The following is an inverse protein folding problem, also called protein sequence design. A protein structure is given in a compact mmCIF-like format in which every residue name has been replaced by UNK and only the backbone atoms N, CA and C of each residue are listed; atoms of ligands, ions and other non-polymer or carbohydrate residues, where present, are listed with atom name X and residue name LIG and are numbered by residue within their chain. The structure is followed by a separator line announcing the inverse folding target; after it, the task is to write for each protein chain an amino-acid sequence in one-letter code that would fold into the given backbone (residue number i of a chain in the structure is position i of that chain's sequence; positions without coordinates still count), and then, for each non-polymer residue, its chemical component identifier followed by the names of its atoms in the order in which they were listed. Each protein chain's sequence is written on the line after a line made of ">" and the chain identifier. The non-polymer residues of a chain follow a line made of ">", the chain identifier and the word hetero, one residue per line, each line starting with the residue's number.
data_IF_121732719437
#
_entry.id   IF_121732719437
#
_cell.length_a   1.000
_cell.length_b   1.000
_cell.length_c   1.000
_cell.angle_alpha   90.00
_cell.angle_beta   90.00
_cell.angle_gamma   90.00
#
_symmetry.space_group_name_H-M   'P 1'
#
loop_
_entity.id
_entity.type
_entity.pdbx_description
1 polymer ?
#
# COMPACT_ATOMS: atom_id res chain seq x y z
N UNK A 1 -25.27 -59.52 10.18
CA UNK A 1 -24.31 -59.52 9.30
C UNK A 1 -23.47 -59.38 8.49
N UNK A 2 -22.43 -59.20 7.88
CA UNK A 2 -21.36 -58.58 7.46
C UNK A 2 -20.77 -57.98 8.33
N UNK A 3 -18.88 -57.83 8.38
CA UNK A 3 -17.92 -57.22 9.27
C UNK A 3 -16.87 -56.04 8.17
N UNK A 4 -16.61 -55.08 8.22
CA UNK A 4 -15.33 -54.92 7.76
C UNK A 4 -14.93 -54.16 8.76
N UNK A 5 -14.00 -54.76 9.49
CA UNK A 5 -12.60 -53.73 10.75
C UNK A 5 -11.60 -53.58 9.68
N UNK A 6 -10.78 -52.24 10.20
CA UNK A 6 -9.66 -52.26 10.67
C UNK A 6 -9.30 -50.64 10.78
N UNK A 7 -8.52 -50.12 12.54
CA UNK A 7 -7.94 -50.63 12.69
C UNK A 7 -6.82 -49.64 11.95
N UNK A 8 -6.58 -48.26 12.83
CA UNK A 8 -5.49 -47.62 12.91
C UNK A 8 -4.77 -48.02 14.11
N UNK A 9 -3.64 -48.09 14.03
CA UNK A 9 -2.66 -48.93 15.32
C UNK A 9 -1.34 -48.36 15.28
N UNK A 10 -1.64 -47.20 15.86
CA UNK A 10 0.00 -46.74 16.85
C UNK A 10 1.72 -47.37 16.37
N UNK A 11 2.53 -46.37 16.14
CA UNK A 11 3.77 -46.71 17.16
C UNK A 11 4.41 -45.39 16.70
N UNK A 12 4.69 -44.58 18.24
CA UNK A 12 6.09 -44.28 18.94
C UNK A 12 7.62 -43.84 18.16
N UNK A 13 7.91 -43.24 18.54
CA UNK A 13 9.01 -42.27 18.07
C UNK A 13 10.20 -43.12 18.97
N UNK A 14 11.64 -42.75 18.68
CA UNK A 14 12.09 -42.38 19.48
C UNK A 14 13.09 -41.78 18.68
N UNK A 15 13.89 -40.55 19.22
CA UNK A 15 14.82 -39.73 18.43
C UNK A 15 16.48 -40.21 18.56
N UNK A 16 17.09 -40.65 17.60
CA UNK A 16 18.90 -40.83 17.91
C UNK A 16 19.85 -40.60 16.53
N UNK A 17 20.55 -39.78 16.60
CA UNK A 17 21.45 -39.27 15.98
C UNK A 17 21.92 -40.44 14.74
N UNK A 18 22.12 -40.00 13.29
CA UNK A 18 22.91 -40.70 12.92
C UNK A 18 23.11 -39.22 11.62
N UNK A 19 24.25 -39.23 11.49
CA UNK A 19 24.80 -38.34 9.97
C UNK A 19 24.23 -39.12 8.66
N UNK A 20 23.91 -37.56 7.80
CA UNK A 20 23.37 -37.50 6.95
C UNK A 20 24.66 -37.10 5.79
N UNK A 21 25.13 -38.00 5.32
CA UNK A 21 26.01 -37.83 4.30
C UNK A 21 25.34 -37.64 2.82
N UNK A 22 25.88 -36.96 2.02
CA UNK A 22 25.08 -36.23 0.30
C UNK A 22 25.12 -37.37 -0.31
N UNK A 23 25.38 -38.63 -0.18
CA UNK A 23 25.49 -39.58 -0.91
C UNK A 23 24.07 -40.37 -0.63
N UNK A 24 23.33 -40.30 -0.18
CA UNK A 24 22.21 -41.01 -0.11
C UNK A 24 20.97 -40.46 -0.82
N UNK A 25 21.22 -39.20 -1.19
CA UNK A 25 20.24 -38.53 -1.60
C UNK A 25 19.93 -38.53 -3.10
N UNK A 26 21.57 -39.06 -3.97
CA UNK A 26 21.72 -39.47 -5.64
C UNK A 26 21.07 -40.48 -5.68
N UNK A 27 20.43 -41.54 -5.00
CA UNK A 27 20.40 -43.13 -5.38
C UNK A 27 18.35 -43.29 -5.13
N UNK A 28 18.09 -42.38 -4.75
CA UNK A 28 16.55 -42.27 -4.85
C UNK A 28 15.66 -41.74 -5.77
N UNK A 29 16.59 -41.01 -7.14
CA UNK A 29 16.49 -40.53 -8.18
C UNK A 29 16.71 -41.35 -9.66
N UNK A 30 16.95 -42.34 -9.24
CA UNK A 30 17.00 -43.57 -10.15
C UNK A 30 16.36 -44.96 -10.07
N UNK A 31 14.98 -44.57 -10.25
CA UNK A 31 13.59 -45.54 -10.46
C UNK A 31 13.33 -45.12 -12.17
N UNK A 32 13.02 -46.11 -13.36
CA UNK A 32 13.49 -45.45 -14.52
C UNK A 32 11.73 -46.05 -15.18
N UNK A 33 10.75 -45.61 -13.74
CA UNK A 33 9.01 -45.72 -14.38
C UNK A 33 8.61 -44.67 -14.25
N UNK A 34 9.29 -43.43 -13.50
CA UNK A 34 8.17 -42.11 -13.84
C UNK A 34 8.49 -40.89 -14.73
N UNK A 35 9.40 -41.28 -15.82
CA UNK A 35 9.85 -40.11 -16.63
C UNK A 35 8.93 -40.72 -18.12
N UNK A 36 8.41 -41.75 -18.59
CA UNK A 36 7.80 -41.95 -19.31
C UNK A 36 5.90 -41.41 -19.48
N UNK A 37 5.59 -40.41 -18.82
CA UNK A 37 4.60 -39.81 -18.30
C UNK A 37 4.23 -38.78 -18.78
N UNK A 38 5.27 -38.03 -19.26
CA UNK A 38 5.68 -36.23 -19.49
C UNK A 38 5.62 -36.30 -20.85
N UNK A 39 6.30 -37.03 -21.66
CA UNK A 39 6.28 -36.53 -23.67
C UNK A 39 4.37 -36.65 -23.74
N UNK A 40 4.10 -37.87 -23.76
CA UNK A 40 2.77 -38.38 -24.26
C UNK A 40 1.93 -37.16 -23.86
N UNK A 41 1.77 -36.76 -23.05
CA UNK A 41 1.23 -35.67 -22.31
C UNK A 41 1.11 -34.58 -23.54
N UNK A 42 2.19 -33.78 -23.32
CA UNK A 42 2.65 -33.05 -23.96
C UNK A 42 2.52 -32.89 -25.27
N UNK A 43 2.63 -33.82 -25.96
CA UNK A 43 2.51 -33.73 -27.31
C UNK A 43 0.84 -33.78 -27.68
N UNK A 44 0.09 -34.72 -27.01
CA UNK A 44 -1.65 -34.59 -26.94
C UNK A 44 -2.00 -33.26 -26.87
N UNK A 45 -1.46 -32.22 -26.09
CA UNK A 45 -1.85 -31.21 -25.60
C UNK A 45 -1.68 -30.40 -27.21
N UNK A 46 -0.32 -30.50 -27.74
CA UNK A 46 0.33 -29.66 -28.96
C UNK A 46 -0.97 -30.02 -30.17
N UNK A 47 -1.30 -31.22 -29.98
CA UNK A 47 -2.41 -31.73 -31.01
C UNK A 47 -3.65 -31.15 -31.14
N UNK A 48 -3.83 -31.04 -29.65
CA UNK A 48 -5.43 -30.32 -29.76
C UNK A 48 -5.32 -28.57 -30.15
N UNK A 49 -4.00 -28.14 -29.32
CA UNK A 49 -3.71 -26.72 -30.22
C UNK A 49 -3.64 -26.57 -31.37
N UNK A 50 -3.07 -27.59 -32.10
CA UNK A 50 -2.73 -27.54 -33.54
C UNK A 50 -4.70 -27.80 -34.41
N UNK A 51 -5.29 -28.81 -33.62
CA UNK A 51 -6.37 -28.79 -34.03
C UNK A 51 -7.44 -27.57 -34.14
N UNK A 52 -7.80 -27.34 -33.22
CA UNK A 52 -8.52 -25.98 -32.91
C UNK A 52 -7.84 -25.14 -33.98
N UNK A 53 -6.58 -24.84 -34.11
CA UNK A 53 -6.02 -23.88 -35.08
C UNK A 53 -6.36 -23.67 -36.73
N UNK A 54 -6.45 -24.98 -37.10
CA UNK A 54 -6.86 -25.05 -38.16
C UNK A 54 -8.38 -25.20 -38.21
N UNK A 55 -9.26 -25.30 -37.37
CA UNK A 55 -10.43 -25.37 -37.36
C UNK A 55 -10.87 -24.13 -37.61
N UNK A 56 -10.18 -22.98 -36.81
CA UNK A 56 -10.51 -21.37 -37.02
C UNK A 56 -10.08 -21.20 -38.45
N UNK A 57 -8.78 -21.53 -39.04
CA UNK A 57 -8.77 -21.45 -39.70
C UNK A 57 -9.43 -21.85 -41.01
N UNK A 58 -10.30 -22.77 -41.10
CA UNK A 58 -10.98 -23.44 -42.42
C UNK A 58 -12.61 -22.87 -41.95
N UNK A 59 -13.58 -21.52 -41.10
CA UNK A 59 -13.75 -20.87 -41.25
C UNK A 59 -14.61 -19.85 -42.31
N UNK A 60 -15.76 -20.43 -42.89
CA UNK A 60 -16.03 -19.33 -44.02
C UNK A 60 -15.94 -17.88 -43.59
N UNK A 61 -15.62 -17.18 -44.49
CA UNK A 61 -15.28 -15.46 -44.25
C UNK A 61 -16.73 -14.67 -44.06
N UNK A 62 -17.76 -15.35 -43.61
CA UNK A 62 -18.78 -14.48 -43.05
C UNK A 62 -19.02 -14.20 -41.70
N UNK A 63 -17.88 -14.19 -41.00
CA UNK A 63 -17.44 -13.69 -39.42
C UNK A 63 -16.54 -12.49 -39.65
N UNK A 64 -15.89 -12.28 -40.87
CA UNK A 64 -15.04 -10.91 -41.38
C UNK A 64 -15.90 -9.76 -40.79
N UNK A 65 -16.89 -10.12 -40.94
CA UNK A 65 -18.06 -8.28 -40.87
C UNK A 65 -17.95 -8.26 -39.54
N UNK A 66 -17.45 -8.33 -38.48
CA UNK A 66 -17.78 -8.08 -36.99
C UNK A 66 -16.35 -7.55 -36.96
N UNK A 67 -15.60 -8.01 -37.16
CA UNK A 67 -13.67 -7.45 -37.25
C UNK A 67 -13.52 -5.93 -37.64
N UNK A 68 -14.16 -5.52 -38.63
CA UNK A 68 -14.50 -4.41 -39.21
C UNK A 68 -15.05 -2.99 -38.00
N UNK A 69 -15.85 -3.71 -36.86
CA UNK A 69 -15.93 -2.66 -36.05
C UNK A 69 -14.73 -2.93 -35.18
N UNK A 70 -14.25 -3.58 -34.80
CA UNK A 70 -13.38 -3.49 -34.16
C UNK A 70 -12.20 -2.99 -34.32
N UNK A 71 -11.52 -2.69 -35.68
CA UNK A 71 -10.84 -1.37 -36.07
C UNK A 71 -11.06 -0.34 -35.70
N UNK A 72 -12.44 -0.12 -35.87
CA UNK A 72 -12.57 1.45 -35.18
C UNK A 72 -12.36 1.73 -34.20
N UNK A 73 -12.53 0.68 -33.11
CA UNK A 73 -12.31 1.15 -31.79
C UNK A 73 -10.97 0.75 -31.53
N UNK A 74 -9.99 -0.08 -31.96
CA UNK A 74 -8.57 0.08 -31.65
C UNK A 74 -7.56 1.28 -32.23
N UNK A 75 -8.18 2.19 -32.69
CA UNK A 75 -8.06 3.14 -33.36
C UNK A 75 -7.80 4.29 -32.70
N UNK A 76 -9.42 4.68 -31.88
CA UNK A 76 -9.56 5.35 -30.71
C UNK A 76 -8.80 5.06 -29.29
N UNK A 77 -7.86 3.77 -29.22
CA UNK A 77 -7.53 3.31 -28.03
C UNK A 77 -5.80 3.69 -28.21
N UNK A 78 -4.55 4.11 -28.90
CA UNK A 78 -3.88 4.48 -29.19
C UNK A 78 -4.14 6.53 -29.10
N UNK A 79 -4.89 6.94 -29.04
CA UNK A 79 -4.93 8.16 -29.21
C UNK A 79 -5.20 8.86 -27.50
N UNK A 80 -5.30 8.32 -26.63
CA UNK A 80 -5.64 8.44 -25.13
C UNK A 80 -4.48 8.37 -24.66
N UNK A 81 -3.13 8.68 -24.55
CA UNK A 81 -2.14 9.01 -24.19
C UNK A 81 -1.63 10.65 -24.38
N UNK A 82 -2.06 11.46 -24.72
CA UNK A 82 -2.16 12.86 -25.05
C UNK A 82 -3.71 13.60 -24.90
N UNK A 83 -3.16 14.54 -23.55
CA UNK A 83 -4.67 15.25 -23.52
C UNK A 83 -4.41 16.19 -24.79
N UNK A 84 -5.29 15.35 -25.89
CA UNK A 84 -5.99 16.74 -27.12
C UNK A 84 -6.97 18.03 -26.63
N UNK A 85 -6.60 19.56 -26.72
CA UNK A 85 -7.54 19.92 -26.08
C UNK A 85 -9.03 19.79 -26.89
N UNK A 86 -10.28 19.85 -25.33
CA UNK A 86 -11.61 19.46 -26.32
C UNK A 86 -11.79 19.13 -25.40
N UNK A 87 -11.74 19.75 -23.73
CA UNK A 87 -13.03 19.66 -22.90
C UNK A 87 -14.14 20.48 -23.33
N UNK A 88 -15.35 20.04 -23.05
CA UNK A 88 -16.94 20.33 -22.54
C UNK A 88 -16.54 21.21 -21.73
N UNK A 89 -17.01 22.54 -21.43
CA UNK A 89 -16.75 23.40 -19.85
C UNK A 89 -17.88 22.75 -18.80
N UNK A 90 -18.56 21.67 -18.51
CA UNK A 90 -19.33 21.04 -17.71
C UNK A 90 -18.77 19.82 -17.18
N UNK A 91 -17.35 19.82 -17.09
CA UNK A 91 -17.24 18.91 -15.83
C UNK A 91 -16.27 19.89 -14.65
N UNK A 92 -16.94 20.70 -14.40
CA UNK A 92 -16.20 21.33 -12.76
C UNK A 92 -15.95 19.91 -12.02
N UNK A 93 -15.11 19.54 -11.01
CA UNK A 93 -15.04 18.40 -10.35
C UNK A 93 -15.79 19.20 -8.99
N UNK A 94 -16.35 18.63 -7.75
CA UNK A 94 -17.10 18.88 -7.00
C UNK A 94 -15.75 19.78 -5.50
N UNK A 95 -15.84 20.57 -5.20
CA UNK A 95 -15.00 21.08 -4.34
C UNK A 95 -14.98 19.95 -3.08
N UNK A 96 -13.72 19.73 -2.56
CA UNK A 96 -13.70 18.46 -1.65
C UNK A 96 -14.31 19.01 -0.45
N UNK A 97 -15.23 20.02 0.73
CA UNK A 97 -15.80 19.60 1.34
C UNK A 97 -17.09 19.51 1.55
N UNK A 98 -17.50 19.94 -0.59
CA UNK A 98 -19.24 19.81 -0.32
C UNK A 98 -18.82 17.95 -1.07
N UNK A 99 -17.92 17.51 -1.34
CA UNK A 99 -17.61 15.91 -2.19
C UNK A 99 -17.63 15.01 -0.53
N UNK A 100 -17.33 16.13 0.35
CA UNK A 100 -17.00 15.02 1.83
C UNK A 100 -18.08 14.97 2.84
N UNK A 101 -19.13 16.00 2.69
CA UNK A 101 -20.04 16.02 3.16
C UNK A 101 -21.04 15.41 4.14
N UNK A 102 -21.23 14.07 2.70
CA UNK A 102 -22.05 13.41 3.63
C UNK A 102 -21.39 12.20 4.34
N UNK A 103 -19.75 12.01 3.95
CA UNK A 103 -18.77 11.53 5.26
C UNK A 103 -19.25 11.89 6.45
N UNK A 104 -18.87 13.43 6.18
CA UNK A 104 -19.30 13.87 7.80
C UNK A 104 -20.01 13.51 8.36
N UNK A 105 -21.40 13.97 8.06
CA UNK A 105 -22.81 13.74 8.31
C UNK A 105 -22.72 12.48 8.93
N UNK A 106 -21.98 11.26 8.36
CA UNK A 106 -22.28 9.88 8.71
C UNK A 106 -21.64 9.78 9.97
N UNK A 107 -20.50 10.53 10.04
CA UNK A 107 -19.12 10.51 11.23
C UNK A 107 -20.07 11.18 12.28
N UNK A 108 -20.41 12.02 12.37
CA UNK A 108 -21.05 13.02 13.27
C UNK A 108 -22.39 11.87 13.75
N UNK A 109 -23.42 11.45 12.88
CA UNK A 109 -24.49 10.55 13.02
C UNK A 109 -24.02 9.28 14.21
N UNK A 110 -22.78 8.46 14.09
CA UNK A 110 -21.97 7.08 14.35
C UNK A 110 -21.57 8.09 15.90
N UNK A 111 -20.50 9.18 16.01
CA UNK A 111 -20.40 9.76 17.32
C UNK A 111 -21.21 9.83 18.17
N UNK A 112 -22.06 10.41 17.80
CA UNK A 112 -23.41 10.78 18.56
C UNK A 112 -24.27 10.10 19.37
N UNK A 113 -24.12 8.58 18.61
CA UNK A 113 -24.48 7.08 19.45
C UNK A 113 -23.54 6.83 20.58
N UNK A 114 -22.39 6.52 19.78
CA UNK A 114 -21.47 6.54 21.15
C UNK A 114 -21.52 7.54 22.11
N UNK A 115 -21.38 8.88 21.87
CA UNK A 115 -21.24 10.15 23.09
C UNK A 115 -22.81 9.54 24.32
N UNK A 116 -23.59 9.02 23.22
CA UNK A 116 -24.84 8.31 24.43
C UNK A 116 -24.77 6.97 24.73
N UNK A 117 -23.06 6.35 24.81
CA UNK A 117 -22.74 5.16 25.05
C UNK A 117 -23.68 4.35 24.55
N UNK A 118 -24.17 4.02 23.43
CA UNK A 118 -24.40 2.97 22.62
C UNK A 118 -23.32 2.54 21.41
N UNK A 119 -23.06 1.34 21.77
CA UNK A 119 -22.18 0.14 21.07
C UNK A 119 -22.67 -0.78 20.33
N UNK A 120 -24.10 -1.08 20.23
CA UNK A 120 -24.82 -2.19 19.76
C UNK A 120 -24.96 -1.70 18.58
N UNK A 121 -26.33 -2.89 17.47
CA UNK A 121 -26.03 -2.62 16.47
C UNK A 121 -26.51 -1.34 15.28
N UNK A 122 -26.67 -0.45 16.51
CA UNK A 122 -27.38 0.95 15.39
C UNK A 122 -26.08 1.23 15.39
N UNK A 123 -25.31 1.65 16.22
CA UNK A 123 -23.72 1.91 15.99
C UNK A 123 -23.17 1.53 15.03
N UNK A 124 -23.02 0.23 14.93
CA UNK A 124 -22.29 -0.84 13.85
C UNK A 124 -23.06 -0.46 12.50
N UNK A 125 -24.27 -0.31 12.09
CA UNK A 125 -24.64 0.04 11.22
C UNK A 125 -24.16 1.77 10.97
N UNK A 126 -24.38 2.58 11.36
CA UNK A 126 -24.04 4.15 11.67
C UNK A 126 -22.97 4.07 11.15
N UNK A 127 -21.59 3.11 12.02
CA UNK A 127 -20.00 3.53 10.69
C UNK A 127 -19.63 2.00 9.63
N UNK A 128 -20.63 1.42 9.26
CA UNK A 128 -21.21 0.90 8.08
C UNK A 128 -21.32 2.19 7.22
N UNK A 129 -22.28 2.94 7.69
CA UNK A 129 -22.64 4.39 6.95
C UNK A 129 -21.39 4.51 6.42
N UNK A 130 -20.55 5.11 7.15
CA UNK A 130 -19.07 6.12 7.32
C UNK A 130 -18.37 5.34 6.13
N UNK A 131 -18.59 3.79 6.26
CA UNK A 131 -17.20 3.21 5.22
C UNK A 131 -17.91 3.54 4.23
N UNK A 132 -19.37 3.44 3.63
CA UNK A 132 -19.63 3.52 2.54
C UNK A 132 -19.44 4.82 1.87
N UNK A 133 -19.86 6.01 2.78
CA UNK A 133 -19.70 7.19 2.11
C UNK A 133 -18.18 7.73 1.79
N UNK A 134 -17.10 7.26 2.42
CA UNK A 134 -15.87 7.39 2.19
C UNK A 134 -15.18 6.45 0.74
N UNK A 135 -16.01 5.40 0.95
CA UNK A 135 -15.46 4.53 -0.83
C UNK A 135 -16.40 5.27 -1.43
N UNK A 136 -17.46 6.47 -1.55
CA UNK A 136 -18.16 7.29 -2.31
C UNK A 136 -17.59 8.58 -2.65
N UNK A 137 -16.54 9.03 -1.77
CA UNK A 137 -15.65 10.07 -1.49
C UNK A 137 -14.59 9.76 -2.37
N UNK A 138 -13.76 8.45 -1.91
CA UNK A 138 -13.11 7.75 -2.36
C UNK A 138 -13.02 7.95 -4.70
N UNK A 139 -14.20 7.64 -4.64
CA UNK A 139 -14.56 7.38 -6.31
C UNK A 139 -14.94 8.80 -6.77
N UNK A 140 -15.59 10.11 -6.11
CA UNK A 140 -15.81 10.89 -6.80
C UNK A 140 -14.70 11.99 -7.44
N UNK A 141 -14.90 12.89 -8.35
CA UNK A 141 -14.10 13.67 -8.72
C UNK A 141 -13.72 14.84 -8.26
N UNK A 142 -13.28 15.10 -7.62
CA UNK A 142 -12.63 16.32 -6.95
C UNK A 142 -11.90 17.57 -7.71
N UNK A 143 -12.51 18.58 -7.43
CA UNK A 143 -11.33 19.60 -8.15
C UNK A 143 -10.87 20.35 -7.33
N UNK A 144 -9.32 19.80 -8.12
CA UNK A 144 -7.87 19.48 -7.65
C UNK A 144 -6.85 20.83 -9.06
N UNK A 145 -6.33 22.11 -8.47
CA UNK A 145 -5.52 22.00 -9.86
C UNK A 145 -6.23 22.49 -10.85
N UNK A 146 -7.25 23.19 -10.72
CA UNK A 146 -7.87 22.97 -12.30
C UNK A 146 -8.21 22.02 -13.39
N UNK A 147 -8.50 20.90 -12.56
CA UNK A 147 -8.45 19.16 -13.03
C UNK A 147 -9.68 18.36 -11.98
N UNK A 148 -10.30 17.53 -12.49
CA UNK A 148 -11.13 17.07 -11.59
C UNK A 148 -10.62 15.78 -11.37
N UNK A 149 -9.83 15.45 -10.15
CA UNK A 149 -9.28 13.95 -9.97
C UNK A 149 -9.76 13.09 -8.81
N UNK A 150 -10.59 12.10 -8.58
CA UNK A 150 -10.74 11.27 -7.59
C UNK A 150 -9.29 11.00 -6.55
N UNK A 151 -10.22 10.66 -5.49
CA UNK A 151 -9.17 10.21 -4.40
C UNK A 151 -8.14 8.79 -4.67
N UNK A 152 -8.80 7.89 -4.75
CA UNK A 152 -8.36 6.52 -4.98
C UNK A 152 -7.26 6.76 -5.98
N UNK A 153 -6.76 7.84 -6.84
CA UNK A 153 -5.95 7.37 -7.21
C UNK A 153 -4.70 7.55 -6.86
N UNK A 154 -4.29 8.09 -6.02
CA UNK A 154 -2.80 8.53 -5.07
C UNK A 154 -1.92 7.55 -5.84
N UNK A 155 -2.59 6.11 -5.21
CA UNK A 155 -1.44 4.72 -5.15
C UNK A 155 -1.00 4.15 -6.71
N UNK A 156 -1.83 4.69 -7.16
CA UNK A 156 -2.11 4.56 -8.99
C UNK A 156 -0.91 5.66 -9.78
N UNK A 157 -1.18 7.23 -9.33
CA UNK A 157 -0.10 7.83 -9.31
C UNK A 157 1.78 7.77 -8.66
N UNK A 158 1.29 7.13 -7.48
CA UNK A 158 2.41 6.50 -7.06
C UNK A 158 3.53 5.16 -7.48
N UNK A 159 2.90 4.85 -8.79
CA UNK A 159 3.16 3.67 -8.54
C UNK A 159 3.70 4.19 -10.28
N UNK A 160 3.06 5.47 -10.41
CA UNK A 160 3.35 6.08 -11.91
C UNK A 160 4.47 6.97 -11.97
N UNK A 161 4.94 7.11 -10.92
CA UNK A 161 5.83 8.28 -10.83
C UNK A 161 6.82 7.24 -10.43
N UNK A 162 7.50 5.85 -9.72
CA UNK A 162 8.20 5.01 -9.70
C UNK A 162 8.71 4.30 -11.14
N UNK A 163 7.60 3.84 -11.76
CA UNK A 163 7.79 4.02 -13.01
C UNK A 163 8.56 4.80 -13.88
N UNK A 164 8.21 5.98 -13.67
CA UNK A 164 8.51 6.92 -14.73
C UNK A 164 9.89 7.40 -14.24
N UNK A 165 10.63 7.86 -13.41
CA UNK A 165 11.93 7.77 -11.94
C UNK A 165 12.83 6.57 -12.80
N UNK A 166 12.16 5.64 -13.20
CA UNK A 166 13.32 3.98 -13.14
C UNK A 166 13.64 4.49 -14.62
N UNK A 167 12.44 4.53 -15.71
CA UNK A 167 12.89 4.84 -17.14
C UNK A 167 14.12 6.10 -17.26
N UNK A 168 13.44 7.21 -16.47
CA UNK A 168 14.48 8.51 -16.65
C UNK A 168 15.87 8.14 -16.39
N UNK A 169 15.67 6.94 -15.15
CA UNK A 169 17.08 6.30 -14.33
C UNK A 169 18.34 5.91 -15.56
N UNK A 170 17.21 4.49 -16.13
CA UNK A 170 17.64 3.92 -17.42
C UNK A 170 18.34 4.85 -18.58
N UNK A 171 17.47 5.96 -19.00
CA UNK A 171 18.15 7.05 -19.88
C UNK A 171 19.31 7.87 -19.58
N UNK A 172 19.31 8.24 -18.38
CA UNK A 172 19.85 9.49 -18.16
C UNK A 172 20.76 9.38 -16.92
N UNK A 173 20.84 8.33 -16.33
CA UNK A 173 22.22 7.91 -15.69
C UNK A 173 23.13 8.16 -15.83
N UNK A 174 24.00 7.77 -16.97
CA UNK A 174 25.01 7.93 -17.72
C UNK A 174 25.77 9.38 -18.16
N UNK A 175 24.52 9.68 -18.22
CA UNK A 175 24.52 11.54 -18.75
C UNK A 175 24.43 12.43 -17.19
N UNK A 176 23.89 12.00 -16.46
CA UNK A 176 23.92 12.68 -15.23
C UNK A 176 25.23 12.54 -14.07
N UNK A 177 26.08 11.00 -14.37
CA UNK A 177 27.34 11.26 -13.56
C UNK A 177 28.30 11.94 -14.73
N UNK A 178 27.93 12.28 -16.40
CA UNK A 178 29.07 12.92 -16.35
C UNK A 178 28.76 14.09 -16.04
N UNK A 179 27.71 15.06 -16.49
CA UNK A 179 28.28 16.11 -15.95
C UNK A 179 28.10 16.42 -14.49
N UNK A 180 27.36 15.74 -13.13
CA UNK A 180 28.22 15.88 -11.76
C UNK A 180 29.96 15.24 -11.71
N UNK A 181 30.49 14.56 -12.54
CA UNK A 181 32.08 14.37 -13.34
C UNK A 181 32.65 15.84 -13.15
N UNK A 182 31.84 16.53 -14.51
CA UNK A 182 32.64 18.33 -14.69
C UNK A 182 32.36 18.94 -13.99
N UNK A 183 31.14 18.85 -12.93
CA UNK A 183 30.77 19.79 -12.17
C UNK A 183 31.64 19.97 -10.77
N UNK A 184 32.06 18.92 -10.37
CA UNK A 184 33.04 18.20 -9.42
C UNK A 184 34.57 18.66 -9.77
N UNK A 185 34.64 18.66 -11.19
CA UNK A 185 35.70 19.54 -11.72
C UNK A 185 36.48 21.07 -11.25
N UNK A 186 34.90 21.34 -11.12
CA UNK A 186 34.96 22.89 -11.49
C UNK A 186 34.48 23.26 -9.92
N UNK A 187 34.38 22.47 -8.44
CA UNK A 187 34.59 22.78 -7.50
C UNK A 187 36.38 23.34 -7.03
N UNK A 188 35.40 24.44 -5.91
CA UNK A 188 37.13 25.30 -4.92
C UNK A 188 37.30 23.92 -4.12
N UNK A 189 38.41 24.16 -3.89
CA UNK A 189 39.42 23.82 -2.86
C UNK A 189 38.78 23.01 -1.53
N UNK A 190 38.21 24.42 -0.67
CA UNK A 190 37.39 24.27 0.23
C UNK A 190 36.05 23.72 0.38
N UNK A 191 35.30 23.83 -0.92
CA UNK A 191 34.46 22.85 -0.99
C UNK A 191 34.93 21.26 -0.80
N UNK A 192 35.65 21.10 -1.45
CA UNK A 192 36.25 19.41 -2.15
C UNK A 192 36.72 18.99 -0.42
N UNK A 193 37.23 19.76 0.41
CA UNK A 193 37.30 19.87 1.63
C UNK A 193 36.52 19.48 2.70
N UNK A 194 35.23 20.12 2.39
CA UNK A 194 34.43 20.49 3.47
C UNK A 194 33.54 18.97 3.24
N UNK A 195 33.53 18.42 1.81
CA UNK A 195 32.74 17.73 1.66
C UNK A 195 33.03 16.68 2.25
N UNK A 196 34.40 15.95 2.03
CA UNK A 196 35.12 15.12 3.37
C UNK A 196 34.74 14.65 4.59
N UNK A 197 34.74 15.90 5.31
CA UNK A 197 34.32 16.01 6.64
C UNK A 197 33.10 15.39 6.68
N UNK A 198 32.81 14.73 7.65
CA UNK A 198 31.33 14.26 7.92
C UNK A 198 30.58 15.33 8.31
N UNK A 199 29.47 15.32 8.51
CA UNK A 199 28.75 16.57 8.73
C UNK A 199 28.53 16.91 10.15
N UNK A 200 28.55 16.16 11.05
CA UNK A 200 28.85 16.58 12.17
C UNK A 200 29.93 16.96 13.02
N UNK A 201 30.99 16.64 12.02
CA UNK A 201 32.25 17.68 12.04
C UNK A 201 32.67 18.70 11.65
N UNK A 202 31.65 19.43 11.25
CA UNK A 202 31.97 20.24 10.24
C UNK A 202 31.76 21.82 10.86
N UNK A 203 33.20 22.58 10.92
CA UNK A 203 32.33 23.89 11.53
C UNK A 203 30.83 24.41 10.37
N UNK A 204 30.38 25.66 10.98
CA UNK A 204 29.43 26.24 10.37
C UNK A 204 29.86 26.66 9.08
N UNK A 205 31.05 27.64 8.37
CA UNK A 205 31.86 27.89 7.79
C UNK A 205 31.92 26.43 6.41
N UNK A 206 32.51 25.45 6.81
CA UNK A 206 32.63 23.81 6.48
C UNK A 206 31.40 23.70 6.07
N UNK A 207 30.52 23.89 6.91
CA UNK A 207 28.84 23.18 6.66
C UNK A 207 28.51 24.09 5.68
N UNK A 208 28.58 25.37 5.36
CA UNK A 208 28.28 25.92 4.53
C UNK A 208 28.59 25.46 2.88
N UNK A 209 30.21 25.55 2.99
CA UNK A 209 30.62 25.27 1.62
C UNK A 209 30.33 24.05 0.89
N UNK A 210 30.01 22.92 1.87
CA UNK A 210 29.79 21.39 1.41
C UNK A 210 28.16 21.66 1.06
N UNK A 211 27.12 22.44 1.85
CA UNK A 211 25.97 22.47 1.27
C UNK A 211 25.86 22.95 -0.56
N UNK A 212 26.45 24.09 -0.67
CA UNK A 212 26.88 24.94 -1.78
C UNK A 212 27.35 24.00 -2.21
N UNK A 213 28.91 22.77 -2.28
CA UNK A 213 29.03 21.88 -3.24
C UNK A 213 28.09 20.60 -3.46
N UNK A 214 27.39 20.35 -2.29
CA UNK A 214 26.11 19.41 -2.41
C UNK A 214 25.36 19.67 -3.95
N UNK A 215 24.83 21.21 -4.03
CA UNK A 215 24.02 22.00 -4.66
C UNK A 215 24.05 22.09 -6.02
N UNK A 216 25.62 22.32 -5.74
CA UNK A 216 26.23 22.38 -7.27
C UNK A 216 26.16 21.10 -7.96
N UNK A 217 26.94 20.13 -6.90
CA UNK A 217 26.74 18.59 -7.71
C UNK A 217 25.37 18.22 -8.08
N UNK A 218 24.18 18.45 -7.84
CA UNK A 218 22.97 18.24 -8.00
C UNK A 218 22.75 18.55 -9.26
N UNK A 219 22.47 17.49 -9.81
CA UNK A 219 21.80 17.29 -11.29
C UNK A 219 20.32 17.00 -11.55
N UNK A 220 19.36 17.41 -12.04
CA UNK A 220 17.76 17.12 -12.06
C UNK A 220 17.83 16.49 -13.47
N UNK A 221 17.00 15.72 -13.85
CA UNK A 221 16.49 14.90 -14.48
C UNK A 221 16.66 15.94 -15.85
N UNK A 222 15.66 16.66 -15.52
CA UNK A 222 15.53 18.04 -16.71
C UNK A 222 17.06 18.26 -17.64
N UNK A 223 18.31 18.93 -16.56
CA UNK A 223 19.60 19.05 -16.69
C UNK A 223 19.75 18.11 -17.41
N UNK A 224 19.95 16.95 -17.51
CA UNK A 224 20.13 16.03 -18.18
C UNK A 224 19.65 15.80 -19.30
N UNK A 225 18.45 15.65 -19.15
CA UNK A 225 18.03 15.85 -20.81
C UNK A 225 18.10 16.40 -21.76
N UNK A 226 18.48 17.92 -21.40
CA UNK A 226 19.28 18.88 -22.28
C UNK A 226 20.23 18.75 -22.68
N UNK A 227 20.86 17.98 -22.15
CA UNK A 227 22.81 17.80 -22.58
C UNK A 227 21.95 16.52 -24.05
N UNK A 228 21.29 16.01 -24.24
CA UNK A 228 20.84 15.07 -25.02
C UNK A 228 21.02 15.66 -26.18
N UNK A 229 21.88 14.94 -27.23
CA UNK A 229 20.74 15.47 -29.21
C UNK A 229 19.43 14.58 -29.57
N UNK A 230 18.68 15.27 -30.42
CA UNK A 230 17.69 15.10 -30.72
C UNK A 230 17.53 13.46 -31.77
N UNK A 231 17.06 12.89 -31.48
CA UNK A 231 15.14 12.70 -30.84
C UNK A 231 15.35 12.60 -29.72
N UNK A 232 16.79 11.90 -28.78
CA UNK A 232 16.42 11.59 -27.40
C UNK A 232 15.97 12.99 -26.34
N UNK A 233 16.21 13.93 -26.46
CA UNK A 233 15.93 15.04 -25.80
C UNK A 233 14.75 15.41 -25.47
N UNK A 234 14.11 15.34 -27.05
CA UNK A 234 12.70 15.48 -26.68
C UNK A 234 11.71 14.38 -25.73
N UNK A 235 12.58 12.84 -26.19
CA UNK A 235 11.78 11.76 -25.53
C UNK A 235 11.72 12.06 -23.89
N UNK A 236 13.40 12.53 -23.32
CA UNK A 236 13.67 12.76 -22.13
C UNK A 236 12.67 13.82 -21.66
N UNK A 237 12.69 14.99 -22.02
CA UNK A 237 11.81 16.12 -21.74
C UNK A 237 10.59 15.72 -21.68
N UNK A 238 9.89 15.22 -22.74
CA UNK A 238 8.62 14.18 -22.16
C UNK A 238 8.75 13.42 -20.91
N UNK A 239 9.67 12.47 -20.66
CA UNK A 239 8.89 12.39 -19.57
C UNK A 239 9.27 12.82 -18.27
N UNK A 240 9.92 13.83 -18.29
CA UNK A 240 10.39 14.92 -17.39
C UNK A 240 9.35 15.40 -16.62
N UNK A 241 8.54 15.83 -17.99
CA UNK A 241 7.46 16.49 -17.94
C UNK A 241 5.95 15.76 -17.39
N UNK A 242 5.83 14.04 -17.72
CA UNK A 242 5.24 13.43 -17.36
C UNK A 242 4.93 12.95 -15.51
N UNK A 243 6.80 13.01 -15.25
CA UNK A 243 6.76 12.45 -14.10
C UNK A 243 6.33 13.78 -13.31
N UNK A 244 6.85 15.64 -13.40
CA UNK A 244 6.10 16.17 -12.43
C UNK A 244 4.84 16.12 -12.35
N UNK A 245 3.89 16.16 -13.36
CA UNK A 245 2.76 15.68 -13.75
C UNK A 245 1.94 15.01 -12.53
N UNK A 246 2.53 13.64 -12.54
CA UNK A 246 2.42 12.62 -11.80
C UNK A 246 2.92 13.14 -10.35
N UNK A 247 3.48 13.36 -9.98
CA UNK A 247 4.21 14.17 -9.00
C UNK A 247 3.22 15.16 -8.07
N UNK A 248 2.70 16.17 -9.48
CA UNK A 248 2.15 17.41 -8.76
C UNK A 248 0.04 16.87 -8.37
N UNK A 249 -0.26 15.65 -8.88
CA UNK A 249 -1.35 14.97 -9.01
C UNK A 249 -1.26 14.18 -7.46
N UNK A 250 -0.24 13.51 -7.39
CA UNK A 250 -0.01 12.57 -6.08
C UNK A 250 0.11 14.03 -4.65
N UNK A 251 0.99 14.59 -5.25
CA UNK A 251 1.05 15.79 -3.74
C UNK A 251 -0.45 16.25 -3.91
N UNK A 252 -0.98 16.98 -4.73
CA UNK A 252 -2.79 17.31 -4.69
C UNK A 252 -3.69 16.34 -4.12
N UNK A 253 -3.74 15.28 -4.46
CA UNK A 253 -4.40 14.06 -3.55
C UNK A 253 -4.06 13.79 -2.08
N UNK A 254 -2.73 13.68 -1.54
CA UNK A 254 -2.46 13.70 -0.60
C UNK A 254 -2.98 14.68 0.47
N UNK A 255 -2.69 15.77 0.12
CA UNK A 255 -3.26 16.93 0.91
C UNK A 255 -4.64 17.13 0.80
N UNK A 256 -5.17 16.58 -0.20
CA UNK A 256 -6.89 16.49 0.11
C UNK A 256 -7.42 15.30 1.11
N UNK A 257 -7.03 14.08 1.21
CA UNK A 257 -6.77 12.92 1.79
C UNK A 257 -6.74 13.34 3.48
N UNK A 258 -5.58 14.34 3.59
CA UNK A 258 -5.06 14.82 4.85
C UNK A 258 -5.83 15.58 5.13
N UNK A 259 -6.45 16.56 4.91
CA UNK A 259 -7.58 17.60 4.89
C UNK A 259 -8.67 16.99 5.81
N UNK A 260 -9.49 16.26 5.04
CA UNK A 260 -10.96 15.30 5.22
C UNK A 260 -10.27 14.14 6.09
N UNK A 261 -9.32 13.76 6.41
CA UNK A 261 -8.12 12.95 7.64
C UNK A 261 -9.14 11.51 6.69
N UNK A 262 -8.78 11.38 5.89
CA UNK A 262 -9.62 10.22 4.62
C UNK A 262 -8.57 8.65 5.35
N UNK A 263 -7.58 8.23 5.76
CA UNK A 263 -7.72 7.20 6.16
C UNK A 263 -7.23 7.01 7.37
N UNK A 264 -7.71 7.95 8.16
CA UNK A 264 -7.77 7.66 9.85
C UNK A 264 -9.45 7.24 9.83
N UNK A 265 -10.11 7.79 9.24
CA UNK A 265 -11.53 7.56 9.30
C UNK A 265 -12.04 6.16 8.13
N UNK A 266 -11.18 5.90 7.66
CA UNK A 266 -11.34 4.86 7.02
C UNK A 266 -11.03 3.93 7.35
N UNK A 267 -9.75 3.88 8.56
CA UNK A 267 -9.25 2.71 9.51
C UNK A 267 -10.51 2.77 10.61
N UNK A 268 -10.93 3.79 11.18
CA UNK A 268 -12.04 3.82 12.10
C UNK A 268 -13.10 3.07 11.94
N UNK A 269 -13.77 3.84 10.34
CA UNK A 269 -14.50 2.71 10.15
C UNK A 269 -15.11 1.45 9.96
N UNK A 270 -13.92 0.74 9.43
CA UNK A 270 -13.64 -0.39 9.09
C UNK A 270 -13.41 -1.35 10.35
N UNK A 271 -12.96 -0.60 11.52
CA UNK A 271 -12.60 -1.07 12.74
C UNK A 271 -14.60 -1.22 13.54
N UNK A 272 -14.97 -0.32 13.78
CA UNK A 272 -15.71 0.25 13.98
C UNK A 272 -17.17 -0.36 13.08
N UNK A 273 -17.16 -0.60 11.85
CA UNK A 273 -18.40 -1.50 11.54
C UNK A 273 -18.31 -3.10 11.44
N UNK A 274 -17.15 -3.49 13.03
CA UNK A 274 -17.00 -5.07 13.60
C UNK A 274 -17.72 -5.03 14.85
N UNK A 275 -18.85 -6.10 15.20
CA UNK A 275 -18.60 -6.20 16.69
C UNK A 275 -17.57 -6.46 17.47
N UNK A 276 -16.02 -6.55 17.27
CA UNK A 276 -15.24 -6.56 18.22
C UNK A 276 -14.57 -5.34 18.53
N UNK A 277 -14.61 -4.64 17.49
CA UNK A 277 -14.40 -3.02 17.45
C UNK A 277 -15.45 -2.07 17.76
N UNK A 278 -16.63 -2.66 17.76
CA UNK A 278 -17.63 -1.99 18.52
C UNK A 278 -16.85 -2.23 20.01
N UNK A 279 -16.62 -3.38 20.35
CA UNK A 279 -16.14 -3.63 21.79
C UNK A 279 -14.97 -2.85 22.29
N UNK A 280 -14.16 -2.99 21.64
CA UNK A 280 -12.72 -1.93 21.35
C UNK A 280 -13.05 -0.73 21.76
N UNK A 281 -13.74 0.62 21.21
CA UNK A 281 -14.26 1.69 21.43
C UNK A 281 -14.84 1.89 22.53
N UNK A 282 -16.21 0.92 23.08
CA UNK A 282 -17.18 0.43 24.17
C UNK A 282 -15.91 0.86 25.36
N UNK A 283 -14.94 -0.38 25.42
CA UNK A 283 -13.95 -0.48 26.22
C UNK A 283 -12.88 0.84 26.76
N UNK A 284 -12.45 1.60 25.23
CA UNK A 284 -11.49 2.35 25.57
C UNK A 284 -12.10 3.91 25.93
N UNK A 285 -13.28 3.59 25.43
CA UNK A 285 -14.43 4.87 26.59
C UNK A 285 -14.87 4.97 27.90
N UNK A 286 -15.08 3.51 28.01
CA UNK A 286 -14.37 3.39 29.59
C UNK A 286 -13.81 3.79 30.26
N UNK A 287 -12.68 3.13 29.73
CA UNK A 287 -11.10 3.54 30.44
C UNK A 287 -10.63 5.24 30.23
N UNK A 288 -11.44 5.81 29.56
CA UNK A 288 -11.24 7.46 29.36
C UNK A 288 -11.79 7.33 30.99
N UNK A 289 -13.50 7.50 30.74
CA UNK A 289 -13.82 7.64 32.29
C UNK A 289 -13.72 7.48 33.35
N UNK A 290 -12.68 6.11 33.41
CA UNK A 290 -12.08 5.82 34.74
C UNK A 290 -11.08 6.39 35.06
N UNK A 291 -10.44 7.05 34.53
CA UNK A 291 -9.05 7.85 34.56
C UNK A 291 -9.73 9.27 34.63
N UNK A 292 -10.39 9.34 33.98
CA UNK A 292 -11.37 11.09 34.59
C UNK A 292 -11.63 10.71 36.43
N UNK A 293 -12.06 9.90 36.44
CA UNK A 293 -12.54 9.60 37.81
C UNK A 293 -11.32 9.49 38.91
N UNK A 294 -10.39 9.02 38.23
CA UNK A 294 -9.21 8.62 39.38
C UNK A 294 -9.33 7.28 39.37
N UNK A 295 -9.98 6.22 38.50
CA UNK A 295 -10.44 5.16 39.25
C UNK A 295 -9.16 4.09 38.21
N UNK A 296 -8.10 4.20 39.20
CA UNK A 296 -6.99 3.19 37.92
C UNK A 296 -6.85 1.78 37.87
N UNK A 297 -7.82 1.34 38.62
CA UNK A 297 -7.71 -0.02 38.52
C UNK A 297 -8.82 -0.42 37.47
N UNK A 298 -9.99 0.87 37.56
CA UNK A 298 -10.93 0.44 36.74
C UNK A 298 -10.63 0.65 35.38
N UNK A 299 -9.85 1.69 35.04
CA UNK A 299 -9.20 1.88 33.57
C UNK A 299 -8.27 0.80 33.30
N UNK A 300 -7.39 0.09 34.05
CA UNK A 300 -6.96 -1.20 33.36
C UNK A 300 -7.80 -2.25 33.00
N UNK A 301 -8.69 -2.54 33.95
CA UNK A 301 -9.47 -4.05 33.82
C UNK A 301 -10.23 -3.11 31.96
N UNK A 302 -10.60 -1.70 31.81
CA UNK A 302 -11.04 -1.08 30.64
C UNK A 302 -10.08 -1.62 29.39
N UNK A 303 -8.79 -1.28 29.30
CA UNK A 303 -8.26 -1.03 28.53
C UNK A 303 -7.62 -2.47 28.47
N UNK A 304 -7.55 -3.63 29.36
CA UNK A 304 -7.31 -5.10 29.12
C UNK A 304 -8.42 -5.39 27.78
N UNK A 305 -9.43 -5.25 28.50
CA UNK A 305 -10.99 -5.12 27.45
C UNK A 305 -11.37 -4.68 26.36
N UNK A 306 -10.18 -3.76 25.93
CA UNK A 306 -10.07 -3.14 24.87
C UNK A 306 -9.01 -3.86 24.07
N UNK A 307 -8.01 -4.17 24.29
CA UNK A 307 -6.78 -4.42 23.82
C UNK A 307 -6.78 -6.23 23.38
N UNK A 308 -7.84 -6.97 24.52
CA UNK A 308 -8.34 -8.32 23.85
C UNK A 308 -9.24 -8.20 22.48
N UNK A 309 -10.13 -6.88 22.97
CA UNK A 309 -11.07 -7.12 21.22
C UNK A 309 -10.19 -6.24 20.49
N UNK A 310 -9.29 -5.53 20.25
CA UNK A 310 -8.22 -5.18 19.23
C UNK A 310 -7.71 -6.60 18.34
N UNK A 311 -7.27 -8.27 19.59
CA UNK A 311 -7.05 -9.06 19.95
C UNK A 311 -7.40 -10.00 18.54
N UNK A 312 -9.25 -9.51 18.69
CA UNK A 312 -10.29 -9.87 18.09
C UNK A 312 -10.67 -9.07 16.68
N UNK A 313 -10.39 -8.48 16.60
CA UNK A 313 -10.45 -7.79 14.92
C UNK A 313 -9.65 -7.79 14.42
N UNK A 314 -8.24 -8.64 14.79
CA UNK A 314 -7.09 -8.30 13.93
C UNK A 314 -7.08 -10.08 13.81
N UNK A 315 -7.45 -11.10 14.56
CA UNK A 315 -7.93 -12.43 14.07
C UNK A 315 -8.94 -12.20 13.39
N UNK A 316 -10.13 -12.17 13.22
CA UNK A 316 -11.01 -11.79 12.19
C UNK A 316 -10.71 -11.18 11.10
N UNK A 317 -9.85 -10.11 10.74
CA UNK A 317 -9.31 -9.76 9.82
C UNK A 317 -7.91 -9.04 9.63
N UNK A 318 -7.32 -10.36 9.31
CA UNK A 318 -5.58 -10.35 9.48
C UNK A 318 -5.33 -8.98 8.61
N UNK A 319 -5.88 -8.65 7.30
CA UNK A 319 -5.40 -7.50 6.28
C UNK A 319 -5.86 -6.33 6.78
N UNK A 320 -6.06 -6.15 8.30
CA UNK A 320 -5.69 -5.16 9.12
C UNK A 320 -5.00 -4.83 9.81
N UNK A 321 -3.75 -5.47 10.10
CA UNK A 321 -2.51 -5.51 10.63
C UNK A 321 -1.49 -5.02 10.02
N UNK A 322 -1.34 -4.31 8.09
CA UNK A 322 -0.68 -3.80 7.57
C UNK A 322 -1.57 -2.43 7.44
N UNK A 323 -2.54 -1.77 8.58
CA UNK A 323 -3.37 -0.41 7.85
C UNK A 323 -2.46 0.22 9.07
N UNK A 324 -1.61 1.21 8.54
CA UNK A 324 -0.92 2.11 9.92
C UNK A 324 -1.39 2.81 10.72
N UNK A 325 -2.85 3.59 10.47
CA UNK A 325 -3.79 3.94 10.60
C UNK A 325 -4.44 2.92 12.36
N UNK A 326 -4.67 2.17 12.23
CA UNK A 326 -5.33 1.02 13.17
C UNK A 326 -3.63 1.23 13.61
N UNK A 327 -2.45 0.52 12.90
CA UNK A 327 -1.25 0.38 13.96
C UNK A 327 -1.07 1.28 15.05
N UNK A 328 -1.55 2.30 14.91
CA UNK A 328 -1.29 4.19 14.99
C UNK A 328 -2.52 3.95 16.32
N UNK A 329 -3.61 3.43 16.11
CA UNK A 329 -4.93 3.77 16.68
C UNK A 329 -4.18 2.45 18.18
N UNK A 330 -4.31 1.54 18.08
CA UNK A 330 -3.46 0.42 18.75
C UNK A 330 -2.26 0.74 19.99
N UNK A 331 -1.26 1.39 18.83
CA UNK A 331 -0.27 1.98 19.71
C UNK A 331 -0.73 3.05 20.92
N UNK A 332 -1.24 3.72 20.26
CA UNK A 332 -1.77 4.86 21.89
C UNK A 332 -2.89 4.46 22.57
N UNK A 333 -3.70 3.40 22.34
CA UNK A 333 -4.10 2.47 23.80
C UNK A 333 -3.35 1.60 24.39
N UNK A 334 -2.41 1.22 23.94
CA UNK A 334 -1.47 0.33 24.67
C UNK A 334 -0.54 1.92 25.39
N UNK A 335 0.10 2.59 24.90
CA UNK A 335 0.72 3.62 25.57
C UNK A 335 -0.14 4.96 26.90
N UNK A 336 -1.31 3.95 26.42
CA UNK A 336 -2.15 4.67 27.75
C UNK A 336 -2.66 3.57 28.91
N UNK A 337 -2.19 2.42 28.40
CA UNK A 337 -2.38 1.34 29.32
C UNK A 337 -0.98 1.05 30.46
N UNK A 338 -0.07 1.46 29.23
CA UNK A 338 0.91 1.35 30.03
C UNK A 338 1.01 2.23 31.19
N UNK A 339 0.75 3.79 30.69
CA UNK A 339 0.61 4.55 31.94
C UNK A 339 -0.58 4.83 33.01
N UNK A 340 -1.25 3.77 32.76
CA UNK A 340 -2.11 3.51 34.02
C UNK A 340 -1.45 2.24 35.21
N UNK A 341 -0.71 1.57 34.25
CA UNK A 341 0.35 0.50 34.85
C UNK A 341 1.04 0.85 35.85
N UNK A 342 2.00 1.91 35.40
CA UNK A 342 2.77 2.68 35.86
C UNK A 342 2.83 3.36 36.96
N UNK A 343 1.51 4.26 36.94
CA UNK A 343 0.75 4.80 38.12
C UNK A 343 0.11 3.80 39.01
N UNK A 344 0.21 2.53 38.90
CA UNK A 344 -0.26 1.36 39.88
C UNK A 344 0.44 0.78 40.33
N UNK A 345 1.98 0.83 39.82
CA UNK A 345 3.30 0.06 40.24
C UNK A 345 3.05 -1.57 39.53
N UNK A 346 2.42 -1.85 38.52
CA UNK A 346 2.64 -2.97 37.43
C UNK A 346 3.45 -2.85 36.51
N UNK A 347 3.68 -4.41 36.62
CA UNK A 347 4.35 -5.26 35.07
C UNK A 347 3.43 -4.82 33.86
N UNK A 348 3.71 -4.31 32.87
CA UNK A 348 3.58 -4.81 31.56
C UNK A 348 3.04 -5.64 31.33
N UNK A 349 2.39 -6.81 30.58
CA UNK A 349 2.53 -8.19 30.14
C UNK A 349 2.34 -7.88 28.57
N UNK A 350 3.64 -8.44 28.01
CA UNK A 350 4.36 -8.27 26.26
C UNK A 350 2.49 -9.31 26.03
N UNK A 351 1.73 -9.84 26.56
CA UNK A 351 0.60 -10.54 25.70
C UNK A 351 -0.06 -8.66 25.33
N UNK A 352 0.17 -7.84 25.62
CA UNK A 352 -0.76 -6.55 25.46
C UNK A 352 1.08 -6.30 24.39
N UNK A 353 1.65 -6.33 24.28
CA UNK A 353 2.95 -5.45 23.07
C UNK A 353 2.03 -5.57 21.86
N UNK A 354 2.13 -4.56 20.93
CA UNK A 354 1.95 -4.06 19.71
C UNK A 354 1.79 -5.47 18.56
N UNK A 355 2.75 -5.79 18.44
CA UNK A 355 3.28 -7.20 18.11
C UNK A 355 2.03 -8.07 18.12
N UNK A 356 1.90 -8.36 19.69
CA UNK A 356 1.13 -9.77 20.11
C UNK A 356 -0.28 -9.01 19.94
N UNK A 357 -0.79 -7.66 20.18
CA UNK A 357 -1.80 -7.27 20.01
C UNK A 357 -2.13 -7.55 18.30
N UNK A 358 -1.31 -7.02 17.68
CA UNK A 358 -1.90 -7.23 16.04
C UNK A 358 -1.47 -8.28 15.34
N UNK A 359 -0.93 -9.64 16.26
CA UNK A 359 -0.90 -10.88 15.52
C UNK A 359 -0.13 -10.88 14.44
N UNK A 360 1.28 -9.77 14.54
CA UNK A 360 2.40 -9.85 13.58
C UNK A 360 3.16 -11.20 13.86
N UNK A 361 3.37 -11.90 12.52
CA UNK A 361 4.50 -12.68 12.34
C UNK A 361 5.36 -12.30 13.39
N UNK A 362 6.07 -13.29 14.39
CA UNK A 362 7.42 -12.84 14.33
C UNK A 362 8.32 -13.46 13.34
#
# INVERSE_FOLDING_TARGET
>A
MFFATSRLGSRKNPVQNAHLDLHDITDELSHPSRILFTEEVILGICMVITGLLFLFAQMPNAVFTTAQKGRSLMTKSMASLSPSAGYDTDTSGMPLMAAAQPMLNAIHKAQDLEARRDYGPATEAAWQDVADELTQLGLQPIQMRGQPLPLWMLEAEQSRIATLESKLTELLAPTREAIRGLRRESLTKEQVVALAIPSVQRTVEQQAAATSAETALDVSWETAAYVLAEPAQTEALGLCRLLRSAQANADAIASYRDVVNFEYWRAVAKAAATPAGQRAREAAARAGRALEADELEAAQSAYEECLTAWQAVFMDHPEFANDMEMAKQVADEIDAYQNVLNQLGLPFDDAFSLPNVMRLKS
#
